data_IF_563825374131
#
_entry.id   IF_563825374131
#
_cell.length_a   1.000
_cell.length_b   1.000
_cell.length_c   1.000
_cell.angle_alpha   90.00
_cell.angle_beta   90.00
_cell.angle_gamma   90.00
#
_symmetry.space_group_name_H-M   'P 1'
#
loop_
_entity.id
_entity.type
_entity.pdbx_description
1 polymer ?
#
# COMPACT_ATOMS: atom_id res chain seq x y z
N UNK A 1 25.90 142.24 38.58
CA UNK A 1 26.55 141.21 39.67
C UNK A 1 25.72 139.90 40.05
N UNK A 2 24.56 140.40 40.27
CA UNK A 2 23.58 139.27 40.26
C UNK A 2 23.08 138.49 38.96
N UNK A 3 23.09 139.18 37.71
CA UNK A 3 22.64 138.72 36.30
C UNK A 3 24.23 137.43 36.55
N UNK A 4 25.54 137.91 36.37
CA UNK A 4 26.75 136.79 36.29
C UNK A 4 26.78 135.66 37.09
N UNK A 5 26.56 136.32 38.03
CA UNK A 5 26.37 135.02 39.47
C UNK A 5 25.58 133.83 38.96
N UNK A 6 24.52 134.54 38.46
CA UNK A 6 23.06 133.48 38.10
C UNK A 6 23.40 132.96 36.59
N UNK A 7 24.38 133.16 35.69
CA UNK A 7 25.00 132.64 34.81
C UNK A 7 26.08 131.52 35.08
N UNK A 8 26.94 131.88 35.63
CA UNK A 8 28.08 130.67 36.47
C UNK A 8 27.04 129.50 37.26
N UNK A 9 25.84 129.82 37.80
CA UNK A 9 25.65 128.66 37.93
C UNK A 9 24.36 127.81 37.25
N UNK A 10 24.24 129.07 36.19
CA UNK A 10 23.72 127.89 34.84
C UNK A 10 24.19 127.09 34.17
N UNK A 11 25.68 127.88 33.83
CA UNK A 11 26.99 126.69 33.14
C UNK A 11 27.28 125.73 33.53
N UNK A 12 27.32 125.86 35.50
CA UNK A 12 27.97 125.06 36.02
C UNK A 12 26.53 123.87 35.98
N UNK A 13 25.17 124.17 36.33
CA UNK A 13 24.44 122.94 36.31
C UNK A 13 24.28 122.54 35.00
N UNK A 14 24.56 123.33 33.47
CA UNK A 14 25.00 122.48 32.56
C UNK A 14 25.88 121.75 32.14
N UNK A 15 26.74 122.25 32.87
CA UNK A 15 28.14 120.90 32.93
C UNK A 15 28.12 119.81 34.00
N UNK A 16 27.27 120.08 35.30
CA UNK A 16 26.98 118.85 35.54
C UNK A 16 25.88 118.09 35.02
N UNK A 17 24.76 118.78 34.22
CA UNK A 17 24.21 117.87 33.37
C UNK A 17 24.57 116.93 32.23
N UNK A 18 25.57 117.40 31.89
CA UNK A 18 26.24 117.22 30.67
C UNK A 18 27.53 115.98 31.03
N UNK A 19 27.60 116.43 32.12
CA UNK A 19 28.68 115.05 32.87
C UNK A 19 27.52 113.88 32.93
N UNK A 20 27.01 114.01 33.73
CA UNK A 20 25.99 112.50 34.38
C UNK A 20 25.25 112.58 32.66
N UNK A 21 24.81 112.81 31.86
CA UNK A 21 24.75 112.32 30.55
C UNK A 21 25.63 111.46 30.11
N UNK A 22 27.31 111.93 29.77
CA UNK A 22 28.11 111.18 29.04
C UNK A 22 28.77 109.62 30.28
N UNK A 23 28.12 110.13 31.54
CA UNK A 23 28.23 109.09 32.63
C UNK A 23 27.24 107.57 32.29
N UNK A 24 26.05 108.06 32.03
CA UNK A 24 25.07 107.37 31.51
C UNK A 24 25.09 106.84 30.25
N UNK A 25 25.63 107.23 29.15
CA UNK A 25 25.83 106.73 27.96
C UNK A 25 27.10 106.15 28.35
N UNK A 26 28.16 106.73 28.73
CA UNK A 26 29.20 105.30 29.12
C UNK A 26 28.77 103.78 29.95
N UNK A 27 28.33 104.43 30.92
CA UNK A 27 28.05 102.99 31.41
C UNK A 27 27.22 102.10 30.73
N UNK A 28 25.74 102.87 30.14
CA UNK A 28 24.83 102.05 29.27
C UNK A 28 25.37 101.14 27.95
N UNK A 29 26.72 101.86 27.60
CA UNK A 29 27.53 101.11 26.17
C UNK A 29 28.22 100.32 26.74
N UNK A 30 29.13 100.20 27.82
CA UNK A 30 29.52 98.78 28.53
C UNK A 30 28.84 97.72 28.80
N UNK A 31 27.27 98.22 29.62
CA UNK A 31 26.35 97.40 30.17
C UNK A 31 26.20 96.40 28.59
N UNK A 32 26.02 97.57 27.56
CA UNK A 32 25.67 96.99 26.03
C UNK A 32 26.89 95.54 25.42
N UNK A 33 27.86 96.19 25.88
CA UNK A 33 28.53 94.99 25.38
C UNK A 33 29.24 94.10 26.18
N UNK A 34 28.48 94.28 27.49
CA UNK A 34 28.82 93.30 28.31
C UNK A 34 27.59 91.78 27.83
N UNK A 35 26.45 92.68 27.62
CA UNK A 35 25.38 91.51 27.66
C UNK A 35 25.44 91.08 25.96
N UNK A 36 26.53 92.14 24.83
CA UNK A 36 26.31 91.35 24.12
C UNK A 36 27.33 90.30 23.89
N UNK A 37 28.13 90.11 24.94
CA UNK A 37 29.16 89.08 25.29
C UNK A 37 28.79 87.83 25.71
N UNK A 38 28.04 88.20 26.97
CA UNK A 38 26.89 87.42 27.60
C UNK A 38 25.81 86.29 26.82
N UNK A 39 25.29 87.11 25.92
CA UNK A 39 24.64 86.50 25.32
C UNK A 39 25.64 85.43 23.76
N UNK A 40 26.55 85.96 23.40
CA UNK A 40 27.34 85.19 22.65
C UNK A 40 28.18 83.82 23.34
N UNK A 41 28.02 84.12 24.52
CA UNK A 41 28.83 83.36 24.93
C UNK A 41 28.16 81.99 25.35
N UNK A 42 26.69 82.62 25.64
CA UNK A 42 25.39 82.02 25.90
C UNK A 42 25.37 80.92 24.72
N UNK A 43 25.05 81.81 23.80
CA UNK A 43 24.46 81.26 22.44
C UNK A 43 25.56 79.87 21.77
N UNK A 44 26.83 80.06 22.27
CA UNK A 44 27.72 79.03 21.93
C UNK A 44 28.11 78.03 22.96
N UNK A 45 27.72 78.06 24.19
CA UNK A 45 27.50 77.35 25.39
C UNK A 45 26.54 76.81 24.62
N UNK A 46 25.12 77.05 24.12
CA UNK A 46 24.17 76.32 23.31
C UNK A 46 23.87 75.40 22.33
N UNK A 47 24.96 76.31 21.88
CA UNK A 47 25.27 75.17 20.36
C UNK A 47 26.83 74.12 20.24
N UNK A 48 27.04 73.88 21.78
CA UNK A 48 28.28 72.89 21.65
C UNK A 48 27.51 71.85 22.47
N UNK A 49 26.38 72.33 23.78
CA UNK A 49 25.77 71.54 23.90
C UNK A 49 24.45 71.03 23.22
N UNK A 50 24.19 71.72 22.24
CA UNK A 50 22.98 70.36 20.91
C UNK A 50 23.99 69.37 20.35
N UNK A 51 25.26 69.97 19.76
CA UNK A 51 26.81 69.27 19.03
C UNK A 51 26.90 67.53 19.77
N UNK A 52 26.70 68.01 21.11
CA UNK A 52 27.08 67.06 22.00
C UNK A 52 25.56 66.11 22.22
N UNK A 53 24.61 66.67 22.38
CA UNK A 53 23.20 66.11 22.38
C UNK A 53 23.54 65.34 21.40
N UNK A 54 23.17 65.82 20.29
CA UNK A 54 23.40 64.98 18.36
C UNK A 54 24.12 64.06 18.66
N UNK A 55 25.72 63.91 19.24
CA UNK A 55 26.91 63.02 18.95
C UNK A 55 26.05 61.98 20.33
N UNK A 56 25.86 62.13 21.03
CA UNK A 56 25.45 61.09 21.69
C UNK A 56 24.03 60.40 21.80
N UNK A 57 23.17 60.99 20.49
CA UNK A 57 21.66 60.68 20.44
C UNK A 57 22.55 59.08 19.11
N UNK A 58 23.31 59.85 18.36
CA UNK A 58 23.78 59.48 17.53
C UNK A 58 24.78 57.65 17.69
N UNK A 59 25.34 58.27 18.84
CA UNK A 59 25.98 57.10 19.37
C UNK A 59 25.26 55.93 19.89
N UNK A 60 24.07 56.27 20.61
CA UNK A 60 23.29 55.41 21.56
C UNK A 60 22.32 54.70 20.31
N UNK A 61 21.83 55.26 18.66
CA UNK A 61 21.11 54.92 17.85
C UNK A 61 22.16 53.84 17.41
N UNK A 62 23.34 54.19 17.08
CA UNK A 62 24.28 53.35 16.60
C UNK A 62 24.49 51.76 17.64
N UNK A 63 24.46 52.04 18.71
CA UNK A 63 24.63 50.92 19.49
C UNK A 63 23.54 50.14 19.31
N UNK A 64 22.11 50.75 19.55
CA UNK A 64 20.73 49.99 19.66
C UNK A 64 20.83 49.36 18.38
N UNK A 65 20.94 50.09 17.29
CA UNK A 65 21.06 48.98 15.75
C UNK A 65 22.03 47.77 15.81
N UNK A 66 23.36 48.01 16.55
CA UNK A 66 24.41 46.88 16.33
C UNK A 66 23.27 45.38 17.35
N UNK A 67 23.00 46.17 18.67
CA UNK A 67 22.53 45.37 19.27
C UNK A 67 21.36 44.84 19.19
N UNK A 68 20.50 45.29 17.83
CA UNK A 68 19.40 44.69 17.55
C UNK A 68 19.74 43.52 16.47
N UNK A 69 19.99 43.81 15.28
CA UNK A 69 21.05 43.35 14.51
C UNK A 69 21.66 42.10 15.07
N UNK A 70 22.71 42.33 16.22
CA UNK A 70 22.92 40.94 16.66
C UNK A 70 22.15 40.08 17.39
N UNK A 71 21.06 40.40 18.08
CA UNK A 71 20.01 39.79 18.77
C UNK A 71 19.21 38.74 17.54
N UNK A 72 19.18 39.68 16.38
CA UNK A 72 18.36 39.12 15.31
C UNK A 72 18.89 37.75 14.70
N UNK A 73 20.24 37.99 14.35
CA UNK A 73 21.09 37.20 13.92
C UNK A 73 21.12 35.93 15.13
N UNK A 74 21.19 36.17 16.16
CA UNK A 74 21.31 35.48 17.17
C UNK A 74 19.92 34.49 17.06
N UNK A 75 19.40 35.30 17.08
CA UNK A 75 17.61 34.51 16.80
C UNK A 75 17.26 33.52 15.67
N UNK A 76 18.07 34.23 14.52
CA UNK A 76 17.90 33.32 13.05
C UNK A 76 18.55 32.06 13.48
N UNK A 77 19.83 32.25 13.77
CA UNK A 77 20.70 31.17 14.53
C UNK A 77 20.44 30.20 15.05
N UNK A 78 19.49 30.44 15.96
CA UNK A 78 18.53 29.40 16.75
C UNK A 78 17.42 28.86 16.30
N UNK A 79 16.79 29.78 15.34
CA UNK A 79 15.40 29.29 14.33
C UNK A 79 16.10 28.09 13.63
N UNK A 80 17.21 28.04 13.01
CA UNK A 80 17.54 27.17 11.62
C UNK A 80 17.98 26.05 12.39
N UNK A 81 19.00 25.66 14.34
CA UNK A 81 19.05 25.12 14.50
C UNK A 81 17.96 24.21 15.09
N UNK A 82 16.92 25.21 15.60
CA UNK A 82 15.61 24.17 16.16
C UNK A 82 14.92 23.87 14.91
N UNK A 83 14.80 23.94 13.69
CA UNK A 83 14.29 23.87 12.91
C UNK A 83 15.14 22.17 12.06
N UNK A 84 16.67 22.36 12.10
CA UNK A 84 17.16 21.24 11.67
C UNK A 84 17.21 19.68 12.59
N UNK A 85 16.77 20.41 13.89
CA UNK A 85 16.67 19.70 14.96
C UNK A 85 15.02 18.59 14.71
N UNK A 86 14.03 19.51 14.25
CA UNK A 86 12.81 19.30 14.57
C UNK A 86 13.02 18.26 13.18
N UNK A 87 13.54 18.73 11.94
CA UNK A 87 13.55 18.30 10.86
C UNK A 87 14.58 16.56 10.47
N UNK A 88 16.03 16.90 11.53
CA UNK A 88 15.90 15.35 12.24
C UNK A 88 14.50 14.24 12.57
N UNK A 89 14.66 15.05 13.88
CA UNK A 89 13.75 14.05 14.27
C UNK A 89 12.36 13.58 13.62
N UNK A 90 11.98 14.48 12.72
CA UNK A 90 10.71 13.64 11.83
C UNK A 90 11.78 12.38 11.05
N UNK A 91 12.49 12.97 10.34
CA UNK A 91 13.17 12.16 9.16
C UNK A 91 13.68 10.72 10.26
N UNK A 92 13.88 10.57 11.56
CA UNK A 92 14.15 9.40 11.99
C UNK A 92 12.52 8.80 12.28
N UNK A 93 11.71 9.39 12.80
CA UNK A 93 10.31 8.68 12.80
C UNK A 93 9.38 8.49 11.44
N UNK A 94 10.05 9.19 10.60
CA UNK A 94 9.05 8.10 9.01
C UNK A 94 10.58 7.55 8.62
N UNK A 95 11.93 7.27 9.36
CA UNK A 95 12.99 6.22 8.90
C UNK A 95 12.31 5.08 9.69
N UNK A 96 11.67 5.10 11.12
CA UNK A 96 11.32 3.98 12.00
C UNK A 96 10.13 3.76 11.62
N UNK A 97 9.08 4.09 11.16
CA UNK A 97 8.14 3.88 10.48
C UNK A 97 8.23 2.66 9.03
N UNK A 98 9.11 3.69 8.22
CA UNK A 98 9.27 3.37 7.21
C UNK A 98 9.96 1.21 7.70
N UNK A 99 10.74 1.41 8.79
CA UNK A 99 11.29 0.15 8.42
C UNK A 99 10.28 -0.72 9.53
N UNK A 100 9.25 -0.45 10.49
CA UNK A 100 8.54 -0.96 10.90
C UNK A 100 7.72 -1.29 9.92
N UNK A 101 7.10 -1.07 8.87
CA UNK A 101 6.13 -1.46 7.44
C UNK A 101 7.24 -2.63 7.00
N UNK A 102 8.17 -2.54 6.81
CA UNK A 102 9.47 -3.29 5.78
C UNK A 102 9.67 -4.41 6.75
N UNK A 103 9.95 -4.52 7.89
CA UNK A 103 9.75 -5.31 9.02
C UNK A 103 8.46 -6.35 9.02
N UNK A 104 7.25 -5.84 9.20
CA UNK A 104 6.00 -6.30 9.18
C UNK A 104 5.57 -7.06 7.80
N UNK A 105 6.00 -6.06 6.54
CA UNK A 105 5.72 -6.58 5.22
C UNK A 105 6.84 -8.09 4.89
N UNK A 106 8.06 -8.04 5.46
CA UNK A 106 8.88 -9.15 5.37
C UNK A 106 8.49 -10.30 6.59
N UNK A 107 7.47 -10.33 7.72
CA UNK A 107 7.48 -11.27 8.69
C UNK A 107 6.35 -11.82 7.97
N UNK A 108 5.33 -10.69 7.45
CA UNK A 108 4.02 -11.45 6.82
C UNK A 108 4.40 -12.65 5.74
N UNK A 109 5.48 -12.19 4.56
CA UNK A 109 5.53 -12.71 3.62
C UNK A 109 6.54 -14.06 4.45
N UNK A 110 7.31 -14.40 5.28
CA UNK A 110 7.93 -15.31 5.43
C UNK A 110 6.79 -16.08 6.27
N UNK A 111 5.60 -15.52 7.40
CA UNK A 111 4.97 -16.25 7.38
C UNK A 111 3.55 -17.15 6.59
N UNK A 112 3.53 -16.39 5.50
CA UNK A 112 2.78 -17.07 4.08
C UNK A 112 3.75 -17.97 3.62
N UNK A 113 5.19 -18.39 3.47
CA UNK A 113 5.94 -19.25 2.97
C UNK A 113 5.48 -20.22 3.37
N UNK A 114 5.87 -20.16 5.22
CA UNK A 114 5.96 -20.89 6.22
C UNK A 114 4.73 -21.93 6.02
N UNK A 115 3.91 -20.92 5.73
CA UNK A 115 2.60 -22.00 5.74
C UNK A 115 2.02 -22.36 4.26
N UNK A 116 2.43 -21.78 3.86
CA UNK A 116 2.28 -22.93 1.98
C UNK A 116 3.42 -23.77 2.52
N UNK A 117 4.98 -23.89 2.52
CA UNK A 117 5.29 -25.28 2.79
C UNK A 117 4.79 -26.35 3.65
N UNK A 118 4.15 -25.34 4.89
CA UNK A 118 3.99 -26.76 5.87
C UNK A 118 2.26 -27.60 5.08
N UNK A 119 1.75 -26.58 4.09
CA UNK A 119 0.48 -27.41 3.63
C UNK A 119 0.88 -28.27 2.53
N UNK A 120 1.81 -27.68 1.73
CA UNK A 120 2.42 -28.57 0.75
C UNK A 120 2.97 -29.92 1.38
N UNK A 121 3.86 -29.77 2.44
CA UNK A 121 4.40 -30.98 3.20
C UNK A 121 3.17 -32.12 3.81
N UNK A 122 2.14 -31.31 3.98
CA UNK A 122 1.09 -32.14 5.04
C UNK A 122 0.04 -32.69 3.08
N UNK A 123 0.15 -32.02 2.46
CA UNK A 123 -0.50 -33.08 0.85
C UNK A 123 0.09 -33.86 0.87
N UNK A 124 1.44 -33.85 0.54
CA UNK A 124 2.33 -34.44 0.39
C UNK A 124 2.94 -36.12 1.31
N UNK A 125 2.36 -35.87 2.41
CA UNK A 125 2.54 -36.68 3.41
C UNK A 125 0.50 -37.34 3.75
N UNK A 126 0.13 -37.07 3.29
CA UNK A 126 -1.19 -37.47 2.50
C UNK A 126 -1.74 -38.26 1.79
N UNK A 127 -0.57 -37.69 0.38
CA UNK A 127 -0.80 -38.72 -0.71
C UNK A 127 0.24 -40.03 -0.34
N UNK A 128 1.59 -39.74 0.18
CA UNK A 128 2.45 -40.82 0.46
C UNK A 128 1.85 -41.78 1.24
N UNK A 129 0.85 -41.26 2.45
CA UNK A 129 0.33 -42.34 3.31
C UNK A 129 -1.00 -43.13 2.51
N UNK A 130 -1.45 -42.37 1.83
CA UNK A 130 -2.44 -43.55 1.02
C UNK A 130 -1.92 -44.09 -0.50
N UNK A 131 -1.22 -43.50 -0.66
CA UNK A 131 -0.52 -44.11 -2.32
C UNK A 131 0.23 -45.22 -1.66
N UNK A 132 0.86 -45.47 -0.12
CA UNK A 132 1.45 -46.66 0.72
C UNK A 132 0.13 -47.41 0.95
N UNK A 133 -1.23 -46.89 1.77
CA UNK A 133 -1.90 -47.86 2.02
C UNK A 133 -2.92 -48.18 0.72
N UNK A 134 -2.78 -47.75 -0.27
CA UNK A 134 -3.39 -48.47 -1.82
C UNK A 134 -2.23 -49.73 -2.12
N UNK A 135 -0.85 -49.41 -2.04
CA UNK A 135 0.02 -50.41 -2.23
C UNK A 135 -0.43 -51.67 -1.52
N UNK A 136 -0.52 -51.47 -0.10
CA UNK A 136 -0.25 -52.34 0.61
C UNK A 136 -1.87 -53.41 0.20
N UNK A 137 -2.76 -52.50 -0.29
CA UNK A 137 -4.12 -53.72 -0.33
C UNK A 137 -3.59 -54.02 -1.50
N UNK A 138 -3.25 -53.36 -2.14
CA UNK A 138 -3.08 -54.22 -3.41
C UNK A 138 -2.20 -55.10 -3.95
N UNK A 139 -1.40 -55.57 -3.02
CA UNK A 139 -0.03 -56.36 -2.60
C UNK A 139 -0.79 -57.64 -2.30
N UNK A 140 -1.52 -57.66 -0.56
CA UNK A 140 -2.05 -58.10 -0.23
C UNK A 140 -3.15 -59.26 -1.19
N UNK A 141 -4.10 -58.32 -2.23
CA UNK A 141 -5.12 -58.91 -2.76
C UNK A 141 -3.83 -59.77 -4.10
N UNK A 142 -2.73 -59.46 -4.78
CA UNK A 142 -1.92 -60.05 -5.59
C UNK A 142 -1.11 -61.42 -4.48
N UNK A 143 -1.16 -61.39 -3.23
CA UNK A 143 -0.24 -62.54 -2.93
C UNK A 143 -1.59 -63.45 -2.45
N UNK A 144 -3.29 -62.75 -1.88
CA UNK A 144 -4.45 -63.86 -2.19
C UNK A 144 -4.45 -64.45 -3.22
N UNK A 145 -4.49 -64.06 -4.32
CA UNK A 145 -4.60 -64.71 -5.69
C UNK A 145 -3.33 -65.19 -6.28
N UNK A 146 -2.69 -64.58 -5.77
CA UNK A 146 -1.57 -66.03 -6.13
C UNK A 146 -1.61 -67.21 -5.24
N UNK A 147 -1.82 -67.58 -3.89
CA UNK A 147 -2.65 -67.66 -2.83
C UNK A 147 -3.32 -69.19 -3.42
N UNK A 148 -4.67 -68.46 -3.91
CA UNK A 148 -6.03 -69.27 -4.58
C UNK A 148 -5.72 -70.19 -5.92
N UNK A 149 -4.45 -69.56 -6.70
CA UNK A 149 -3.63 -70.15 -7.88
C UNK A 149 -2.99 -71.03 -7.48
N UNK A 150 -2.00 -71.68 -6.39
CA UNK A 150 -1.43 -72.19 -5.68
C UNK A 150 -2.27 -73.42 -5.49
N UNK A 151 -3.54 -72.78 -4.47
CA UNK A 151 -4.55 -74.14 -4.25
C UNK A 151 -5.40 -74.26 -4.70
N UNK A 152 -5.50 -74.33 -6.46
CA UNK A 152 -5.73 -74.55 -7.28
C UNK A 152 -5.36 -75.90 -8.22
N UNK A 153 -3.79 -76.21 -7.81
CA UNK A 153 -2.66 -77.10 -8.31
C UNK A 153 -2.59 -76.48 -9.47
N UNK A 154 -2.51 -75.13 -9.81
CA UNK A 154 -2.11 -74.72 -11.13
C UNK A 154 -2.91 -73.97 -11.62
N UNK A 155 -3.68 -74.69 -12.15
CA UNK A 155 -4.39 -74.43 -12.91
C UNK A 155 -5.03 -73.06 -13.11
N UNK A 156 -4.70 -72.00 -13.96
CA UNK A 156 -5.11 -70.86 -14.30
C UNK A 156 -6.66 -70.77 -14.92
N UNK A 157 -7.21 -71.83 -15.51
CA UNK A 157 -8.67 -71.62 -15.92
C UNK A 157 -9.58 -71.68 -14.66
N UNK A 158 -9.37 -72.72 -13.91
CA UNK A 158 -10.27 -73.17 -12.50
C UNK A 158 -9.57 -71.84 -11.74
N UNK A 159 -8.99 -71.27 -11.79
CA UNK A 159 -8.26 -69.58 -10.54
C UNK A 159 -8.94 -68.64 -11.43
N UNK A 160 -9.12 -68.65 -12.74
CA UNK A 160 -10.06 -67.27 -13.25
C UNK A 160 -11.40 -67.51 -12.90
N UNK A 161 -12.12 -68.44 -13.45
CA UNK A 161 -13.15 -68.79 -12.94
C UNK A 161 -14.07 -69.09 -11.61
N UNK A 162 -13.10 -68.74 -10.17
CA UNK A 162 -13.62 -68.40 -9.22
C UNK A 162 -13.16 -67.13 -8.92
N UNK A 163 -12.25 -66.02 -9.61
CA UNK A 163 -12.06 -64.51 -9.34
C UNK A 163 -13.36 -64.44 -10.55
N UNK A 164 -13.80 -65.10 -11.80
CA UNK A 164 -15.39 -64.09 -12.14
C UNK A 164 -16.13 -64.16 -11.51
N UNK A 165 -16.30 -65.44 -10.27
CA UNK A 165 -17.25 -65.88 -9.73
C UNK A 165 -17.42 -64.68 -8.67
N UNK A 166 -16.36 -64.22 -7.76
CA UNK A 166 -16.09 -63.37 -7.06
C UNK A 166 -16.80 -61.23 -7.60
N UNK A 167 -16.20 -61.77 -8.47
CA UNK A 167 -16.32 -59.74 -9.31
C UNK A 167 -17.54 -59.90 -10.10
N UNK A 168 -18.12 -61.09 -10.02
CA UNK A 168 -19.63 -60.89 -10.66
C UNK A 168 -20.62 -60.26 -9.75
N UNK A 169 -20.69 -60.83 -8.40
CA UNK A 169 -21.37 -59.88 -7.29
C UNK A 169 -21.24 -58.66 -7.70
N UNK A 170 -20.01 -57.62 -7.34
CA UNK A 170 -19.49 -56.56 -8.00
C UNK A 170 -20.11 -56.08 -9.04
N UNK A 171 -20.06 -56.91 -10.13
CA UNK A 171 -20.36 -55.67 -10.99
C UNK A 171 -21.98 -56.25 -11.13
N UNK A 172 -23.02 -57.25 -11.00
CA UNK A 172 -23.98 -57.31 -10.58
C UNK A 172 -24.63 -56.05 -9.43
N UNK A 173 -23.77 -55.77 -8.50
CA UNK A 173 -24.19 -54.59 -7.38
C UNK A 173 -24.32 -53.43 -8.00
N UNK A 174 -23.03 -52.99 -9.08
CA UNK A 174 -22.35 -51.54 -9.86
C UNK A 174 -23.61 -51.69 -11.05
N UNK A 175 -24.26 -52.63 -11.62
CA UNK A 175 -25.11 -52.94 -12.44
C UNK A 175 -26.64 -52.43 -12.15
N UNK A 176 -27.04 -52.89 -10.97
CA UNK A 176 -28.39 -52.52 -10.09
C UNK A 176 -28.02 -50.87 -9.77
N UNK A 177 -27.23 -50.38 -9.11
CA UNK A 177 -26.56 -49.08 -9.15
C UNK A 177 -26.85 -48.11 -10.19
N UNK A 178 -26.41 -48.29 -11.51
CA UNK A 178 -26.46 -47.93 -12.43
C UNK A 178 -27.85 -47.89 -13.23
N UNK A 179 -28.44 -48.64 -12.76
CA UNK A 179 -29.81 -49.06 -13.38
C UNK A 179 -30.66 -48.49 -12.59
N UNK A 180 -30.53 -48.68 -11.32
CA UNK A 180 -31.69 -47.43 -10.39
C UNK A 180 -30.89 -46.02 -10.64
N UNK A 181 -29.91 -45.85 -10.83
CA UNK A 181 -29.84 -44.11 -11.64
C UNK A 181 -30.58 -44.40 -13.58
N UNK A 182 -30.39 -45.31 -13.93
CA UNK A 182 -31.38 -45.46 -14.63
C UNK A 182 -33.09 -44.77 -14.64
N UNK A 183 -33.38 -43.49 -14.11
CA UNK A 183 -34.96 -43.23 -14.57
C UNK A 183 -35.02 -43.33 -16.34
N UNK A 184 -35.79 -44.44 -16.25
CA UNK A 184 -37.01 -44.39 -17.69
C UNK A 184 -37.48 -43.22 -17.75
N UNK A 185 -36.85 -41.91 -18.23
CA UNK A 185 -37.29 -40.81 -18.54
C UNK A 185 -37.31 -41.06 -20.43
N UNK A 186 -38.07 -41.78 -21.27
CA UNK A 186 -38.07 -41.59 -22.50
C UNK A 186 -39.27 -42.78 -22.61
N UNK A 187 -40.12 -42.79 -22.17
CA UNK A 187 -41.62 -42.61 -23.51
C UNK A 187 -41.49 -41.70 -23.73
N UNK A 188 -41.13 -40.93 -25.07
CA UNK A 188 -41.21 -39.65 -25.72
C UNK A 188 -41.90 -40.22 -27.16
N UNK A 189 -42.88 -40.75 -27.05
CA UNK A 189 -44.00 -41.02 -28.43
C UNK A 189 -42.95 -40.21 -29.40
N UNK A 190 -41.85 -40.34 -30.28
CA UNK A 190 -41.35 -39.58 -31.57
C UNK A 190 -42.61 -40.31 -32.58
N UNK A 191 -43.84 -39.96 -32.97
CA UNK A 191 -44.59 -40.01 -33.66
C UNK A 191 -45.20 -38.58 -34.46
N UNK A 192 -44.01 -37.51 -34.87
CA UNK A 192 -44.33 -36.19 -35.44
C UNK A 192 -44.30 -36.46 -36.76
N UNK A 193 -45.47 -37.12 -37.22
CA UNK A 193 -45.80 -36.73 -38.68
C UNK A 193 -45.52 -37.56 -39.89
N UNK A 194 -46.18 -37.65 -40.71
CA UNK A 194 -46.31 -37.99 -42.40
C UNK A 194 -47.25 -39.33 -42.58
N UNK A 195 -48.48 -39.37 -43.03
CA UNK A 195 -49.33 -40.15 -43.30
C UNK A 195 -49.75 -41.42 -43.85
N UNK A 196 -50.53 -42.63 -43.53
CA UNK A 196 -51.44 -43.13 -43.77
C UNK A 196 -50.69 -44.39 -44.15
N UNK A 197 -51.80 -45.08 -43.20
CA UNK A 197 -52.12 -46.59 -43.19
C UNK A 197 -51.04 -47.89 -42.57
N UNK A 198 -50.88 -48.09 -41.67
CA UNK A 198 -50.19 -49.67 -41.00
C UNK A 198 -49.80 -49.33 -39.42
N UNK A 199 -50.12 -50.66 -38.74
CA UNK A 199 -49.70 -49.96 -37.27
C UNK A 199 -48.54 -49.84 -37.08
N UNK A 200 -48.48 -49.25 -35.94
CA UNK A 200 -46.52 -48.24 -35.41
C UNK A 200 -45.91 -49.73 -34.27
N UNK A 201 -46.35 -50.86 -34.22
CA UNK A 201 -46.49 -51.88 -34.05
C UNK A 201 -45.54 -53.08 -34.59
N UNK A 202 -45.65 -52.91 -35.84
CA UNK A 202 -44.61 -53.53 -36.46
C UNK A 202 -43.39 -53.53 -37.28
N UNK A 203 -43.22 -51.98 -37.30
CA UNK A 203 -42.28 -51.62 -37.26
C UNK A 203 -41.10 -51.53 -36.19
N UNK A 204 -41.10 -51.67 -35.07
CA UNK A 204 -40.54 -51.33 -33.64
C UNK A 204 -39.70 -53.07 -34.01
N UNK A 205 -40.91 -53.84 -34.54
CA UNK A 205 -39.99 -55.05 -34.57
C UNK A 205 -39.21 -55.49 -35.66
N UNK A 206 -39.35 -55.04 -36.54
CA UNK A 206 -38.14 -54.95 -37.68
C UNK A 206 -37.20 -54.02 -37.68
N UNK A 207 -37.44 -53.12 -36.71
CA UNK A 207 -36.11 -52.10 -36.80
C UNK A 207 -35.20 -53.13 -35.58
N UNK A 208 -35.40 -53.48 -34.67
CA UNK A 208 -34.87 -54.40 -33.67
C UNK A 208 -34.00 -55.82 -33.80
N UNK A 209 -34.41 -56.16 -34.44
CA UNK A 209 -33.69 -57.44 -35.81
C UNK A 209 -32.92 -56.93 -36.67
N UNK A 210 -33.02 -55.72 -36.99
CA UNK A 210 -32.16 -54.73 -38.10
C UNK A 210 -30.62 -54.02 -37.10
N UNK A 211 -31.09 -53.86 -35.52
CA UNK A 211 -29.94 -52.94 -34.95
C UNK A 211 -29.32 -54.01 -34.17
N UNK A 212 -29.34 -55.01 -34.26
CA UNK A 212 -28.11 -56.05 -33.80
C UNK A 212 -27.22 -56.20 -35.06
N UNK A 213 -25.88 -55.13 -34.51
CA UNK A 213 -24.89 -55.67 -35.64
C UNK A 213 -24.38 -56.82 -35.44
N UNK A 214 -23.71 -57.87 -36.83
CA UNK A 214 -23.19 -58.76 -35.93
C UNK A 214 -22.31 -59.25 -35.37
N UNK A 215 -22.46 -59.64 -34.31
CA UNK A 215 -21.12 -59.60 -32.40
C UNK A 215 -20.47 -59.88 -33.21
N UNK A 216 -20.23 -60.91 -34.23
CA UNK A 216 -19.05 -61.16 -34.66
C UNK A 216 -18.11 -60.22 -35.34
N UNK A 217 -18.46 -59.08 -35.68
CA UNK A 217 -18.19 -58.00 -36.47
C UNK A 217 -16.85 -57.13 -35.36
N UNK A 218 -17.65 -57.11 -33.56
CA UNK A 218 -17.08 -56.82 -33.32
C UNK A 218 -15.94 -57.14 -32.17
N UNK A 219 -15.89 -58.52 -32.07
CA UNK A 219 -15.72 -59.34 -31.08
C UNK A 219 -14.24 -59.22 -32.35
N UNK A 220 -13.98 -59.62 -33.20
CA UNK A 220 -13.02 -59.55 -34.07
C UNK A 220 -12.12 -58.89 -34.12
N UNK A 221 -12.68 -57.23 -34.03
CA UNK A 221 -11.80 -56.01 -33.81
C UNK A 221 -11.48 -55.47 -32.69
N UNK A 222 -11.62 -56.40 -31.25
CA UNK A 222 -11.46 -56.21 -30.20
C UNK A 222 -10.51 -57.18 -29.87
N UNK A 223 -9.89 -58.46 -31.19
CA UNK A 223 -8.52 -59.24 -30.51
C UNK A 223 -9.43 -60.46 -29.67
N UNK A 224 -10.45 -61.06 -29.36
CA UNK A 224 -11.05 -61.88 -28.68
C UNK A 224 -11.84 -62.80 -29.33
N UNK A 225 -11.34 -64.12 -29.93
CA UNK A 225 -12.04 -65.36 -30.18
C UNK A 225 -13.04 -65.91 -29.14
N UNK A 226 -14.24 -65.76 -29.29
CA UNK A 226 -15.39 -66.43 -28.94
C UNK A 226 -15.65 -68.06 -29.53
N UNK A 227 -16.12 -69.09 -28.47
CA UNK A 227 -15.87 -70.46 -28.78
C UNK A 227 -17.13 -70.63 -29.75
N UNK A 228 -17.08 -71.99 -30.46
CA UNK A 228 -17.95 -72.24 -31.85
C UNK A 228 -19.60 -72.20 -31.09
N UNK A 229 -19.75 -72.67 -30.08
CA UNK A 229 -21.32 -72.51 -29.76
C UNK A 229 -22.01 -71.09 -29.72
N UNK A 230 -21.79 -70.36 -30.33
CA UNK A 230 -22.63 -68.90 -30.10
C UNK A 230 -22.95 -68.88 -31.77
N UNK A 231 -22.81 -69.69 -32.89
CA UNK A 231 -23.33 -69.52 -34.24
C UNK A 231 -22.86 -69.50 -35.03
N UNK A 232 -22.39 -70.17 -36.01
CA UNK A 232 -21.78 -70.26 -37.67
C UNK A 232 -22.54 -69.98 -38.76
N UNK A 233 -22.22 -68.80 -38.86
CA UNK A 233 -22.59 -68.10 -40.51
C UNK A 233 -23.13 -69.64 -41.65
N UNK A 234 -24.35 -69.71 -41.98
CA UNK A 234 -24.30 -70.60 -42.96
C UNK A 234 -23.84 -69.86 -44.47
N UNK A 235 -22.54 -69.58 -44.60
CA UNK A 235 -22.76 -68.80 -45.85
C UNK A 235 -22.76 -69.71 -46.98
N UNK A 236 -24.27 -69.67 -47.68
CA UNK A 236 -24.70 -69.56 -48.61
C UNK A 236 -24.19 -68.73 -50.04
N UNK A 237 -23.45 -69.39 -50.96
CA UNK A 237 -22.80 -68.72 -51.72
C UNK A 237 -23.04 -69.66 -52.88
N UNK A 238 -23.53 -69.66 -53.96
CA UNK A 238 -23.96 -70.91 -55.03
C UNK A 238 -25.01 -71.41 -55.88
N UNK A 239 -26.03 -71.01 -55.73
CA UNK A 239 -27.29 -71.26 -57.54
C UNK A 239 -28.00 -70.58 -57.36
#
# INVERSE_FOLDING_TARGET
REIQVAENMAQAEKGKKAAEADQRVFVNEQEAIAVEGENSSQAQIARVNADLAEAEALAKQRAEIAKAQAEAEIQKSKYVEEEERLRASDIVRENIQKQQIEIAAEAEAERQRRIASGQADAVLMQYEAEAAGVQKVLQAKADGYASLVKSTGGDAKAAATLLMVEKIEEMVSAQVEAVKNLKIDSITVWDGGGSADGSATSDFISSLVRSLPPLHDVARNAGVDLPEYLGTMNNEEGQ
#
